data_IF_328949608171
#
_entry.id   IF_328949608171
#
_cell.length_a   1.000
_cell.length_b   1.000
_cell.length_c   1.000
_cell.angle_alpha   90.00
_cell.angle_beta   90.00
_cell.angle_gamma   90.00
#
_symmetry.space_group_name_H-M   'P 1'
#
loop_
_entity.id
_entity.type
_entity.pdbx_description
1 polymer ?
#
# COMPACT_ATOMS: atom_id res chain seq x y z
N UNK A 1 38.21 -15.61 -4.41
CA UNK A 1 37.62 -15.37 -5.49
C UNK A 1 36.72 -14.55 -5.36
N UNK A 2 37.00 -13.35 -6.54
CA UNK A 2 36.20 -12.21 -6.87
C UNK A 2 34.89 -12.87 -7.21
N UNK A 3 33.55 -12.39 -6.82
CA UNK A 3 32.47 -12.24 -7.53
C UNK A 3 31.93 -11.85 -8.48
N UNK A 4 31.60 -12.73 -9.09
CA UNK A 4 31.16 -11.73 -10.67
C UNK A 4 29.81 -11.17 -10.27
N UNK A 5 29.30 -10.31 -11.42
CA UNK A 5 28.01 -9.35 -11.12
C UNK A 5 26.96 -10.50 -11.24
N UNK A 6 27.14 -11.37 -11.25
CA UNK A 6 25.95 -12.64 -11.85
C UNK A 6 26.10 -13.67 -10.76
N UNK A 7 26.82 -13.76 -9.96
CA UNK A 7 26.38 -14.25 -8.65
C UNK A 7 25.78 -13.38 -7.77
N UNK A 8 25.84 -12.29 -8.08
CA UNK A 8 24.55 -11.51 -6.75
C UNK A 8 23.29 -11.78 -7.06
N UNK A 9 22.60 -12.60 -7.85
CA UNK A 9 21.73 -12.98 -7.49
C UNK A 9 20.37 -11.87 -8.69
N UNK A 10 20.01 -11.49 -8.60
CA UNK A 10 18.40 -10.69 -9.52
C UNK A 10 18.63 -9.68 -9.73
N UNK A 11 19.28 -8.87 -10.87
CA UNK A 11 19.52 -7.48 -11.31
C UNK A 11 18.18 -6.85 -10.85
N UNK A 12 19.16 -5.24 -9.87
CA UNK A 12 17.46 -4.55 -9.03
C UNK A 12 16.62 -4.16 -11.09
N UNK A 13 16.89 -4.14 -11.76
CA UNK A 13 16.53 -3.98 -13.17
C UNK A 13 15.92 -4.67 -13.42
N UNK A 14 15.50 -5.89 -12.87
CA UNK A 14 14.85 -7.06 -13.15
C UNK A 14 13.27 -7.44 -11.99
N UNK A 15 13.67 -6.77 -10.72
CA UNK A 15 13.02 -7.24 -9.87
C UNK A 15 11.75 -5.82 -9.94
N UNK A 16 10.51 -6.87 -9.82
CA UNK A 16 9.10 -6.26 -9.06
C UNK A 16 9.46 -5.65 -8.03
N UNK A 17 9.37 -4.41 -8.19
CA UNK A 17 8.50 -3.74 -6.86
C UNK A 17 7.17 -3.27 -6.91
N UNK A 18 6.19 -3.45 -5.53
CA UNK A 18 4.91 -3.06 -5.46
C UNK A 18 5.30 -1.90 -3.94
N UNK A 19 5.10 -0.65 -5.11
CA UNK A 19 5.91 0.33 -3.86
C UNK A 19 3.76 0.95 -3.21
N UNK A 20 3.53 0.99 -2.01
CA UNK A 20 2.60 0.81 -1.12
C UNK A 20 2.73 2.65 -0.66
N UNK A 21 1.42 3.41 -0.53
CA UNK A 21 1.02 4.07 0.36
C UNK A 21 -0.21 3.84 0.97
N UNK A 22 -0.62 4.09 2.61
CA UNK A 22 -2.05 3.57 2.84
C UNK A 22 -2.44 5.40 3.41
N UNK A 23 -3.51 5.72 3.28
CA UNK A 23 -4.09 6.64 4.64
C UNK A 23 -5.21 5.64 5.20
N UNK A 24 -4.65 6.19 6.90
CA UNK A 24 -5.59 5.55 7.81
C UNK A 24 -6.66 6.71 8.78
N UNK A 25 -7.02 6.07 9.92
CA UNK A 25 -7.98 7.11 10.52
C UNK A 25 -6.54 7.15 11.63
N UNK A 26 -5.33 7.24 11.46
CA UNK A 26 -4.52 7.64 12.55
C UNK A 26 -4.30 6.02 13.75
N UNK A 27 -3.15 6.53 14.57
CA UNK A 27 -3.19 5.54 15.57
C UNK A 27 -2.37 4.62 15.66
N UNK A 28 -2.43 3.64 16.20
CA UNK A 28 -1.55 2.51 15.75
C UNK A 28 -1.95 1.56 15.03
N UNK A 29 -1.70 0.34 14.37
CA UNK A 29 -2.08 -0.67 13.63
C UNK A 29 -3.74 -1.50 14.17
N UNK A 30 -3.15 -1.73 15.42
CA UNK A 30 -4.20 -2.65 16.17
C UNK A 30 -5.46 -1.30 16.38
N UNK A 31 -5.67 -0.21 16.83
CA UNK A 31 -6.60 0.90 16.69
C UNK A 31 -7.13 1.57 16.06
N UNK A 32 -6.04 2.03 14.43
CA UNK A 32 -6.51 2.48 13.51
C UNK A 32 -7.02 1.85 12.36
N UNK A 33 -8.06 2.46 11.41
CA UNK A 33 -8.32 1.87 10.15
C UNK A 33 -7.71 2.33 8.85
N UNK A 34 -7.92 1.46 7.88
CA UNK A 34 -7.79 1.88 6.65
C UNK A 34 -8.72 2.24 5.69
N UNK A 35 -7.79 3.95 5.67
CA UNK A 35 -9.11 4.86 4.65
C UNK A 35 -9.00 4.61 3.17
N UNK A 36 -8.04 4.48 2.79
CA UNK A 36 -7.44 4.22 1.35
C UNK A 36 -5.93 3.23 1.12
N UNK A 37 -6.24 2.79 0.23
CA UNK A 37 -4.93 1.74 -0.30
C UNK A 37 -4.35 2.22 -1.50
N UNK A 38 -3.17 2.90 -1.86
CA UNK A 38 -2.47 2.89 -3.15
C UNK A 38 -1.83 2.32 -2.83
N UNK A 39 -0.99 1.46 -4.46
CA UNK A 39 -0.02 0.93 -4.87
C UNK A 39 0.40 0.83 -6.54
N UNK A 40 1.69 0.93 -6.91
CA UNK A 40 2.13 0.71 -8.39
C UNK A 40 2.84 -0.26 -8.41
N UNK A 41 2.88 -1.09 -9.21
CA UNK A 41 3.86 -2.17 -9.93
C UNK A 41 4.80 -1.70 -10.54
N UNK A 42 6.09 -1.64 -10.17
CA UNK A 42 7.25 -1.14 -11.57
C UNK A 42 8.35 -1.88 -11.11
N UNK A 43 8.92 -1.57 -12.50
CA UNK A 43 10.13 -3.10 -12.60
C UNK A 43 10.87 -2.25 -14.09
N UNK A 44 12.53 -2.03 -13.85
CA UNK A 44 13.07 -1.41 -14.21
C UNK A 44 13.20 0.41 -14.97
N UNK A 45 12.01 0.48 -14.35
CA UNK A 45 11.82 2.02 -14.30
C UNK A 45 10.37 2.33 -14.45
N UNK A 46 9.89 1.16 -15.21
CA UNK A 46 8.48 1.07 -15.63
C UNK A 46 7.72 0.86 -15.40
N UNK A 47 6.30 1.29 -15.01
CA UNK A 47 5.18 1.09 -14.44
C UNK A 47 4.63 0.00 -14.81
N UNK A 48 3.99 -1.22 -14.20
CA UNK A 48 3.25 -2.27 -14.52
C UNK A 48 1.82 -2.63 -14.81
N UNK A 49 1.64 -1.76 -13.49
CA UNK A 49 0.44 -1.89 -13.00
C UNK A 49 -0.35 -0.91 -12.05
N UNK A 50 -1.18 -0.37 -11.47
CA UNK A 50 -1.76 0.44 -10.28
C UNK A 50 -2.74 -0.08 -9.86
N UNK A 51 -2.84 -0.02 -8.63
CA UNK A 51 -4.09 -0.61 -7.31
C UNK A 51 -4.12 0.85 -6.69
N UNK A 52 -5.75 0.75 -6.56
CA UNK A 52 -5.96 1.98 -5.55
C UNK A 52 -7.45 1.85 -5.76
N UNK A 53 -7.62 2.03 -3.93
CA UNK A 53 -9.77 2.21 -3.90
C UNK A 53 -9.45 2.69 -2.08
N UNK A 54 -10.69 3.57 -1.89
CA UNK A 54 -11.39 3.67 -0.66
C UNK A 54 -11.37 2.55 0.06
N UNK A 55 -11.28 2.34 1.28
CA UNK A 55 -11.70 1.38 2.34
C UNK A 55 -12.50 1.91 3.38
N UNK A 56 -13.65 1.60 3.79
CA UNK A 56 -14.46 1.64 4.49
C UNK A 56 -13.86 1.17 6.01
N UNK A 57 -13.21 2.03 6.83
CA UNK A 57 -12.57 1.60 8.26
C UNK A 57 -13.65 0.97 9.24
N UNK A 58 -14.59 0.98 8.91
CA UNK A 58 -15.62 1.24 10.05
C UNK A 58 -16.21 1.41 11.21
N UNK A 59 -15.43 2.67 11.04
CA UNK A 59 -15.46 4.03 12.11
C UNK A 59 -15.34 5.40 12.08
N UNK A 60 -15.77 6.48 12.86
CA UNK A 60 -15.59 7.45 12.13
C UNK A 60 -13.75 8.06 11.96
N UNK A 61 -14.06 8.63 10.91
CA UNK A 61 -12.61 9.25 10.72
C UNK A 61 -12.08 10.29 11.96
N UNK A 62 -10.85 10.76 12.69
CA UNK A 62 -11.03 12.03 13.60
C UNK A 62 -10.78 13.16 11.98
N UNK A 63 -11.34 14.19 12.97
CA UNK A 63 -11.54 15.64 12.03
C UNK A 63 -9.62 16.47 11.71
N UNK A 64 -8.75 16.00 12.39
CA UNK A 64 -7.11 15.88 12.49
C UNK A 64 -6.93 15.63 11.27
N UNK A 65 -7.52 13.91 10.93
CA UNK A 65 -6.85 13.01 10.14
C UNK A 65 -7.44 13.86 8.60
N UNK A 66 -9.00 13.95 8.84
CA UNK A 66 -9.53 14.26 7.48
C UNK A 66 -9.08 15.59 6.99
N UNK A 67 -8.44 16.72 8.06
CA UNK A 67 -7.70 17.46 7.33
C UNK A 67 -6.48 17.68 7.27
N UNK A 68 -5.52 16.68 7.22
CA UNK A 68 -4.17 16.00 6.72
C UNK A 68 -4.51 15.27 5.39
N UNK A 69 -5.51 14.55 5.58
CA UNK A 69 -5.40 13.26 4.13
C UNK A 69 -6.79 14.09 3.01
N UNK A 70 -7.53 14.53 3.79
CA UNK A 70 -8.76 15.15 2.71
C UNK A 70 -9.82 14.07 2.88
N UNK A 71 -9.48 12.79 3.32
CA UNK A 71 -10.28 11.64 3.17
C UNK A 71 -11.41 11.64 4.34
N UNK A 72 -13.01 11.77 4.07
CA UNK A 72 -13.92 11.74 4.97
C UNK A 72 -15.28 10.41 4.83
N UNK A 73 -15.50 10.46 6.05
CA UNK A 73 -16.44 9.60 6.29
C UNK A 73 -17.71 9.56 5.15
N UNK A 74 -17.71 10.45 4.29
CA UNK A 74 -18.22 10.45 3.00
C UNK A 74 -17.70 10.11 2.18
N UNK A 75 -16.32 10.36 2.25
CA UNK A 75 -15.64 9.59 0.96
C UNK A 75 -15.69 8.03 1.08
N UNK A 76 -15.47 7.42 2.35
CA UNK A 76 -15.56 6.39 2.69
C UNK A 76 -17.40 5.30 3.20
N UNK A 77 -17.97 6.01 2.88
CA UNK A 77 -19.27 5.20 3.45
C UNK A 77 -19.93 4.58 2.61
N UNK A 78 -19.61 4.14 1.53
CA UNK A 78 -20.09 3.27 0.83
C UNK A 78 -18.98 2.47 -0.01
N UNK A 79 -17.55 2.96 0.52
CA UNK A 79 -16.16 1.73 0.32
C UNK A 79 -16.56 0.54 0.93
N UNK A 80 -15.38 -0.41 0.34
CA UNK A 80 -15.67 -1.77 1.06
C UNK A 80 -14.86 -1.78 1.97
N UNK A 81 -15.32 -2.37 3.16
CA UNK A 81 -14.22 -3.13 3.81
C UNK A 81 -13.07 -3.60 4.08
N UNK A 82 -12.19 -3.78 4.95
CA UNK A 82 -11.19 -4.23 4.24
C UNK A 82 -10.71 -5.32 4.15
N UNK A 83 -11.10 -6.31 5.04
CA UNK A 83 -11.90 -7.87 4.83
C UNK A 83 -12.05 -8.32 3.07
N UNK A 84 -13.08 -7.18 2.37
CA UNK A 84 -12.88 -7.20 0.67
C UNK A 84 -11.80 -6.76 -0.07
N UNK A 85 -10.89 -6.04 0.60
CA UNK A 85 -9.97 -4.93 0.09
C UNK A 85 -8.89 -6.05 -0.26
N UNK A 86 -7.96 -6.37 0.97
CA UNK A 86 -7.10 -7.09 1.65
C UNK A 86 -6.73 -8.11 0.35
N UNK A 87 -7.42 -9.12 -0.07
CA UNK A 87 -7.45 -9.90 -0.85
C UNK A 87 -7.23 -9.88 -2.10
N UNK A 88 -7.73 -8.68 -2.67
CA UNK A 88 -7.60 -8.44 -4.32
C UNK A 88 -5.66 -7.75 -3.99
N UNK A 89 -5.88 -6.89 -3.03
CA UNK A 89 -4.82 -6.59 -2.72
C UNK A 89 -3.30 -6.77 -2.37
N UNK A 90 -3.67 -8.27 -1.75
CA UNK A 90 -2.62 -8.93 -1.85
C UNK A 90 -2.02 -9.75 -3.62
N UNK A 91 -3.19 -9.95 -4.02
CA UNK A 91 -3.17 -10.87 -5.31
C UNK A 91 -2.71 -9.82 -6.14
N UNK A 92 -2.91 -8.45 -5.79
CA UNK A 92 -1.95 -7.23 -6.36
C UNK A 92 -0.55 -6.98 -6.63
N UNK A 93 -0.49 -7.72 -5.16
CA UNK A 93 0.90 -7.47 -4.94
C UNK A 93 1.74 -8.38 -5.36
N UNK A 94 1.12 -9.86 -4.81
CA UNK A 94 2.16 -11.15 -5.61
C UNK A 94 3.19 -11.27 -4.81
N UNK A 95 4.15 -11.68 -5.39
CA UNK A 95 5.46 -11.85 -5.14
C UNK A 95 6.58 -10.62 -5.11
N UNK A 96 6.31 -9.56 -5.35
CA UNK A 96 6.86 -8.43 -5.54
C UNK A 96 7.24 -8.41 -4.53
N UNK A 97 8.39 -7.58 -4.39
CA UNK A 97 9.45 -6.57 -3.27
C UNK A 97 8.45 -5.54 -2.98
N UNK A 98 7.87 -5.39 -1.69
CA UNK A 98 7.17 -4.25 -1.45
C UNK A 98 8.06 -2.87 -0.97
N UNK A 99 7.50 -2.25 -1.15
CA UNK A 99 8.73 -0.58 -0.54
C UNK A 99 7.41 0.23 -0.26
N UNK A 100 7.80 1.16 0.50
CA UNK A 100 7.18 2.36 1.02
C UNK A 100 8.33 3.46 1.58
N UNK A 101 7.36 4.20 2.16
CA UNK A 101 8.13 5.23 2.66
C UNK A 101 7.74 5.10 4.39
N UNK A 102 8.68 4.30 5.31
CA UNK A 102 8.43 3.92 6.45
C UNK A 102 7.38 2.64 6.61
N UNK A 103 7.86 2.12 5.43
CA UNK A 103 6.72 0.98 5.52
C UNK A 103 6.09 -0.10 6.29
N UNK A 104 7.29 0.17 7.88
CA UNK A 104 6.51 -0.67 9.41
C UNK A 104 5.53 -0.27 9.89
N UNK A 105 5.03 1.44 9.26
CA UNK A 105 3.84 1.93 9.88
C UNK A 105 2.32 1.37 8.78
N UNK A 106 2.77 0.84 7.67
CA UNK A 106 1.87 0.20 6.18
C UNK A 106 1.90 -1.18 6.81
N UNK A 107 2.57 -1.75 7.19
CA UNK A 107 2.72 -3.06 6.93
C UNK A 107 2.21 -4.09 8.60
#
# INVERSE_FOLDING_TARGET
MQRSFDDLGTPLAEVTFCVVDLETTGGTAQDGGITEIGAVKIRGGETLATFQTFVNPGHSIPAQITMLTGITDVTVRDAPPPRSVLPAFLEFVGDAVIVGHNVQYDL
#
